data_IF_148969872900
#
_entry.id   IF_148969872900
#
_cell.length_a   1.000
_cell.length_b   1.000
_cell.length_c   1.000
_cell.angle_alpha   90.00
_cell.angle_beta   90.00
_cell.angle_gamma   90.00
#
_symmetry.space_group_name_H-M   'P 1'
#
loop_
_entity.id
_entity.type
_entity.pdbx_description
1 polymer ?
#
# COMPACT_ATOMS: atom_id res chain seq x y z
N UNK A 1 -16.35 -12.18 -4.69
CA UNK A 1 -15.72 -12.13 -6.79
C UNK A 1 -14.00 -12.35 -6.35
N UNK A 2 -14.15 -13.27 -7.41
CA UNK A 2 -12.32 -13.66 -7.12
C UNK A 2 -10.96 -12.64 -7.78
N UNK A 3 -9.72 -12.93 -7.01
CA UNK A 3 -9.04 -12.56 -7.63
C UNK A 3 -8.23 -13.03 -9.25
N UNK A 4 -8.01 -12.25 -10.23
CA UNK A 4 -7.53 -12.66 -11.38
C UNK A 4 -5.73 -13.44 -10.84
N UNK A 5 -5.93 -14.87 -10.87
CA UNK A 5 -4.56 -15.51 -10.35
C UNK A 5 -3.55 -15.60 -11.40
N UNK A 6 -3.15 -15.09 -12.34
CA UNK A 6 -2.31 -15.23 -13.52
C UNK A 6 -1.42 -14.31 -13.12
N UNK A 7 0.31 -14.68 -13.22
CA UNK A 7 1.50 -13.73 -12.45
C UNK A 7 1.33 -13.19 -11.50
N UNK A 8 0.47 -13.58 -10.45
CA UNK A 8 0.46 -13.06 -9.29
C UNK A 8 1.44 -13.96 -8.37
N UNK A 9 2.24 -13.48 -7.46
CA UNK A 9 2.82 -13.89 -6.27
C UNK A 9 1.62 -13.97 -5.09
N UNK A 10 2.11 -15.17 -4.11
CA UNK A 10 1.19 -15.70 -3.39
C UNK A 10 1.80 -15.09 -2.01
N UNK A 11 1.28 -14.97 -0.94
CA UNK A 11 2.08 -14.55 0.72
C UNK A 11 1.14 -14.67 1.23
N UNK A 12 1.19 -15.40 2.51
CA UNK A 12 0.01 -15.84 4.08
C UNK A 12 0.92 -14.66 4.91
N UNK A 13 -0.69 -14.74 5.52
CA UNK A 13 0.49 -13.50 6.59
C UNK A 13 -1.03 -13.55 7.42
N UNK A 14 -0.75 -13.41 8.66
CA UNK A 14 -1.65 -13.36 9.95
C UNK A 14 -3.22 -14.62 9.37
N UNK A 15 -2.90 -15.67 9.23
CA UNK A 15 -3.98 -16.41 8.32
C UNK A 15 -4.48 -16.50 7.33
N UNK A 16 -4.19 -15.19 6.77
CA UNK A 16 -4.69 -14.69 5.41
C UNK A 16 -4.05 -14.76 4.31
N UNK A 17 -4.72 -15.01 2.86
CA UNK A 17 -4.11 -15.39 1.79
C UNK A 17 -4.27 -13.87 1.06
N UNK A 18 -3.04 -13.18 0.83
CA UNK A 18 -2.78 -12.21 -0.11
C UNK A 18 -2.00 -12.57 -1.15
N UNK A 19 -2.12 -11.94 -2.81
CA UNK A 19 -1.33 -11.58 -4.27
C UNK A 19 -0.46 -10.83 -4.06
N UNK A 20 0.59 -10.49 -4.44
CA UNK A 20 0.89 -9.28 -4.77
C UNK A 20 1.79 -9.52 -6.34
N UNK A 21 2.06 -8.44 -7.15
CA UNK A 21 2.56 -8.40 -8.41
C UNK A 21 3.16 -6.84 -8.53
N UNK A 22 4.12 -6.67 -9.69
CA UNK A 22 4.49 -5.51 -9.87
C UNK A 22 4.36 -5.36 -10.96
N UNK A 23 3.65 -3.80 -11.69
CA UNK A 23 3.31 -3.65 -12.74
C UNK A 23 3.76 -2.26 -12.87
N UNK A 24 4.72 -1.89 -14.23
CA UNK A 24 4.48 -0.22 -14.57
C UNK A 24 3.40 0.47 -14.77
N UNK A 25 3.42 1.86 -14.61
CA UNK A 25 2.21 2.41 -14.95
C UNK A 25 2.24 2.99 -15.61
N UNK A 26 2.07 2.84 -16.94
CA UNK A 26 2.21 3.14 -18.50
C UNK A 26 1.81 4.74 -18.59
N UNK A 27 1.00 4.88 -17.67
CA UNK A 27 -0.24 6.04 -17.77
C UNK A 27 0.85 7.26 -16.77
N UNK A 28 1.25 6.44 -15.72
CA UNK A 28 2.25 7.86 -14.86
C UNK A 28 3.50 7.33 -15.23
N UNK A 29 4.27 7.31 -16.65
CA UNK A 29 5.66 7.73 -16.76
C UNK A 29 6.23 6.43 -16.58
N UNK A 30 5.62 4.74 -16.77
CA UNK A 30 5.84 4.14 -16.15
C UNK A 30 6.59 3.84 -15.18
N UNK A 31 5.82 4.44 -14.21
CA UNK A 31 6.34 3.91 -12.57
C UNK A 31 6.06 2.79 -12.29
N UNK A 32 6.73 1.98 -11.79
CA UNK A 32 6.88 0.92 -10.80
C UNK A 32 6.12 1.03 -9.93
N UNK A 33 4.72 0.05 -10.14
CA UNK A 33 3.68 0.16 -8.76
C UNK A 33 3.74 -1.08 -8.55
N UNK A 34 3.93 -1.42 -7.28
CA UNK A 34 3.88 -2.84 -6.23
C UNK A 34 1.99 -2.73 -5.78
N UNK A 35 1.64 -3.60 -6.42
CA UNK A 35 0.37 -4.02 -5.59
C UNK A 35 -0.12 -4.89 -4.53
N UNK A 36 -0.58 -5.06 -3.94
CA UNK A 36 -1.13 -6.04 -2.60
C UNK A 36 -2.76 -5.90 -2.36
N UNK A 37 -2.76 -7.35 -2.80
CA UNK A 37 -4.83 -7.54 -2.80
C UNK A 37 -4.81 -8.86 -1.69
N UNK A 38 -5.77 -8.37 -1.04
CA UNK A 38 -6.28 -9.91 -0.26
C UNK A 38 -7.40 -10.63 -0.83
N UNK A 39 -6.97 -12.14 -0.33
CA UNK A 39 -8.27 -12.68 -1.81
C UNK A 39 -10.05 -12.65 -1.71
N UNK A 40 -10.22 -11.88 -0.33
CA UNK A 40 -11.60 -11.42 -0.49
C UNK A 40 -11.78 -9.62 -0.78
N UNK A 41 -10.56 -9.51 -1.43
CA UNK A 41 -10.13 -7.62 -2.13
C UNK A 41 -10.36 -6.69 -0.69
N UNK A 42 -10.89 -7.19 0.28
CA UNK A 42 -10.94 -6.35 1.50
C UNK A 42 -9.88 -5.19 1.80
N UNK A 43 -8.49 -5.72 1.71
CA UNK A 43 -7.56 -5.06 1.40
C UNK A 43 -7.10 -4.79 0.26
N UNK A 44 -6.84 -3.41 -0.55
CA UNK A 44 -6.22 -3.86 -1.43
C UNK A 44 -5.36 -2.15 -1.30
N UNK A 45 -4.47 -2.21 -1.80
CA UNK A 45 -3.23 -1.19 -1.63
C UNK A 45 -2.15 -1.11 -2.58
N UNK A 46 -2.14 0.03 -3.11
CA UNK A 46 -1.15 0.14 -4.30
C UNK A 46 0.45 0.78 -3.44
N UNK A 47 1.44 0.37 -4.18
CA UNK A 47 3.06 1.75 -3.35
C UNK A 47 3.59 1.96 -4.88
N UNK A 48 4.34 2.95 -4.81
CA UNK A 48 5.33 3.43 -5.89
C UNK A 48 6.87 2.96 -5.52
N UNK A 49 7.38 2.33 -6.47
CA UNK A 49 8.78 1.77 -5.73
C UNK A 49 9.60 2.60 -5.98
N UNK A 50 10.56 2.91 -5.00
CA UNK A 50 11.80 4.06 -4.99
C UNK A 50 11.64 5.01 -4.44
N UNK A 51 9.80 5.71 -4.20
CA UNK A 51 9.58 6.81 -3.72
C UNK A 51 10.88 6.94 -2.50
N UNK A 52 11.25 6.14 -1.55
CA UNK A 52 12.11 6.00 -0.38
C UNK A 52 13.52 6.78 -0.97
N UNK A 53 14.20 6.57 -2.48
CA UNK A 53 14.71 6.97 -2.41
C UNK A 53 15.13 9.11 -2.98
N UNK A 54 13.44 9.50 -2.82
CA UNK A 54 13.48 11.00 -3.25
C UNK A 54 13.62 11.84 -2.36
N UNK A 55 15.10 12.69 -2.49
CA UNK A 55 14.89 13.34 -1.08
C UNK A 55 14.05 14.56 -0.98
N UNK A 56 13.78 14.31 0.51
CA UNK A 56 12.40 15.77 0.96
C UNK A 56 11.44 15.19 0.67
N UNK A 57 10.86 14.15 0.06
CA UNK A 57 9.46 13.62 -0.21
C UNK A 57 8.92 11.84 0.78
N UNK A 58 8.41 12.36 1.73
CA UNK A 58 8.31 11.21 2.24
C UNK A 58 6.98 10.30 1.41
N UNK A 59 7.45 9.11 1.68
CA UNK A 59 6.32 7.96 0.88
C UNK A 59 5.15 7.87 1.58
N UNK A 60 4.81 7.43 0.07
CA UNK A 60 3.20 7.44 0.75
C UNK A 60 2.62 5.59 0.42
N UNK A 61 1.29 5.80 0.33
CA UNK A 61 0.63 4.29 0.13
C UNK A 61 -0.68 4.94 -0.62
N UNK A 62 -0.96 4.42 -1.29
CA UNK A 62 -2.58 4.40 -1.96
C UNK A 62 -3.28 3.04 -1.79
N UNK A 63 -4.46 3.98 -0.88
CA UNK A 63 -5.22 2.46 0.10
C UNK A 63 -6.43 2.59 -1.38
N UNK A 64 -6.77 1.40 -1.50
CA UNK A 64 -7.79 1.29 -2.88
C UNK A 64 -9.16 0.23 -2.07
N UNK A 65 -8.80 -0.38 -1.10
CA UNK A 65 -10.22 -1.38 -0.78
C UNK A 65 -10.39 -0.94 0.34
N UNK A 66 -11.76 -1.11 0.84
CA UNK A 66 -12.21 -0.81 2.33
C UNK A 66 -11.74 -0.45 3.51
N UNK A 67 -10.63 -2.39 3.59
CA UNK A 67 -9.70 -2.85 5.04
C UNK A 67 -8.69 -1.91 4.95
N UNK A 68 -7.86 -1.13 6.14
CA UNK A 68 -7.03 -0.36 6.30
C UNK A 68 -7.31 -0.10 7.90
N UNK A 69 -6.53 -1.02 8.70
CA UNK A 69 -6.52 -0.80 10.45
C UNK A 69 -6.25 0.58 11.09
N UNK A 70 -7.09 1.38 11.53
CA UNK A 70 -6.36 2.70 12.58
C UNK A 70 -7.35 3.45 11.93
N UNK A 71 -7.88 3.58 10.49
CA UNK A 71 -8.65 4.48 10.07
C UNK A 71 -9.90 4.50 10.24
N UNK A 72 -10.55 5.82 10.94
CA UNK A 72 -11.50 5.82 11.77
C UNK A 72 -12.74 6.60 10.79
N UNK A 73 -12.38 6.84 9.86
CA UNK A 73 -13.06 7.79 9.14
C UNK A 73 -13.60 7.32 7.65
N UNK A 74 -15.23 7.60 7.46
CA UNK A 74 -16.16 7.26 6.78
C UNK A 74 -15.56 7.78 4.98
N UNK A 75 -14.82 6.83 3.97
CA UNK A 75 -14.34 7.80 2.82
C UNK A 75 -14.96 6.83 1.66
N UNK A 76 -14.85 7.82 0.73
CA UNK A 76 -15.20 7.07 -0.85
C UNK A 76 -14.24 7.35 -1.42
N UNK A 77 -13.82 6.39 -2.13
CA UNK A 77 -12.44 6.50 -3.16
C UNK A 77 -11.30 5.93 -2.23
N UNK A 78 -10.24 6.19 -3.60
CA UNK A 78 -8.62 6.01 -3.26
C UNK A 78 -8.21 7.62 -2.07
N UNK A 79 -7.48 6.52 -1.09
CA UNK A 79 -6.62 7.07 -0.02
C UNK A 79 -5.12 7.13 -0.11
N UNK A 80 -4.71 8.29 0.49
CA UNK A 80 -3.47 8.17 0.50
C UNK A 80 -3.00 8.60 2.03
N UNK A 81 -1.77 7.37 1.98
CA UNK A 81 -1.13 8.13 3.57
C UNK A 81 0.57 7.41 4.04
N UNK A 82 0.85 8.82 4.25
CA UNK A 82 2.20 8.70 4.63
C UNK A 82 2.12 7.11 5.32
N UNK A 83 4.30 6.52 4.82
CA UNK A 83 4.34 5.30 5.35
C UNK A 83 5.46 5.71 6.14
N UNK A 84 6.21 4.19 6.83
CA UNK A 84 7.42 4.17 7.24
C UNK A 84 8.04 4.08 6.27
N UNK A 85 9.72 4.32 6.53
CA UNK A 85 10.63 4.88 5.14
C UNK A 85 10.79 2.94 5.85
N UNK A 86 10.56 2.82 4.34
CA UNK A 86 11.15 1.32 3.73
C UNK A 86 11.84 1.30 2.75
N UNK A 87 12.52 -0.30 2.40
CA UNK A 87 14.06 0.03 1.92
C UNK A 87 13.01 -0.13 0.65
N UNK A 88 13.17 0.16 0.14
CA UNK A 88 11.99 -0.15 -1.90
C UNK A 88 13.01 0.04 -2.67
N UNK A 89 14.33 -0.30 -2.30
CA UNK A 89 15.05 -0.46 -3.56
C UNK A 89 14.80 -2.07 -4.27
N UNK A 90 14.59 -3.09 -3.28
CA UNK A 90 14.69 -4.57 -3.99
C UNK A 90 13.14 -5.19 -3.42
N UNK A 91 11.99 -5.38 -4.23
CA UNK A 91 10.94 -6.00 -3.66
C UNK A 91 11.12 -7.70 -2.83
N UNK A 92 11.27 -7.81 -1.79
CA UNK A 92 11.08 -9.13 -1.17
C UNK A 92 9.96 -9.13 -0.55
N UNK A 93 9.76 -11.07 -0.43
CA UNK A 93 8.27 -11.38 0.48
C UNK A 93 8.29 -11.07 2.01
N UNK A 94 9.60 -10.72 2.25
CA UNK A 94 9.82 -9.88 3.88
C UNK A 94 8.78 -8.79 4.00
N UNK A 95 9.56 -7.86 3.09
CA UNK A 95 8.72 -6.03 2.86
C UNK A 95 7.68 -6.27 2.18
N UNK A 96 7.14 -7.24 1.65
CA UNK A 96 5.21 -7.53 1.42
C UNK A 96 4.58 -7.59 2.45
N UNK A 97 5.83 -8.30 3.62
CA UNK A 97 5.12 -9.02 4.97
C UNK A 97 4.55 -7.74 5.71
N UNK A 98 5.85 -6.45 6.03
CA UNK A 98 5.96 -5.46 6.74
C UNK A 98 4.99 -4.36 6.27
N UNK A 99 4.37 -4.64 4.78
CA UNK A 99 3.92 -3.38 3.89
C UNK A 99 2.24 -4.01 5.05
N UNK A 100 1.96 -5.44 4.42
CA UNK A 100 0.63 -6.16 5.24
C UNK A 100 0.43 -5.71 6.90
N UNK A 101 1.76 -6.02 7.71
CA UNK A 101 1.61 -5.89 8.83
C UNK A 101 1.25 -4.38 9.47
N UNK A 102 1.84 -3.84 8.54
CA UNK A 102 1.44 -2.48 8.99
C UNK A 102 0.03 -1.98 8.54
N UNK A 103 -0.24 -2.52 7.54
CA UNK A 103 -1.88 -1.76 7.19
C UNK A 103 -2.87 -2.49 8.39
N UNK A 104 -2.66 -3.68 8.85
CA UNK A 104 -3.44 -4.24 9.24
C UNK A 104 -3.17 -3.51 11.15
N UNK A 105 -2.39 -3.09 11.11
CA UNK A 105 -2.06 -2.62 12.61
C UNK A 105 -2.70 -1.68 13.36
N UNK A 106 -3.54 -1.77 13.91
CA UNK A 106 -4.54 -0.61 14.55
C UNK A 106 -4.41 0.40 15.37
N UNK A 107 -2.95 0.18 16.15
CA UNK A 107 -2.34 1.57 17.00
C UNK A 107 -1.14 1.95 15.58
N UNK A 108 -1.61 2.67 15.18
CA UNK A 108 -0.72 3.56 14.28
C UNK A 108 -0.90 5.23 14.25
N UNK A 109 0.12 5.76 13.81
CA UNK A 109 0.20 6.97 13.28
C UNK A 109 -0.60 7.19 11.72
N UNK A 110 -1.55 7.99 11.38
CA UNK A 110 -1.90 7.61 10.03
C UNK A 110 -2.16 9.72 9.58
N UNK A 111 -1.10 9.59 8.76
CA UNK A 111 -0.76 10.89 8.64
C UNK A 111 -1.72 11.30 6.48
N UNK A 112 -2.77 11.36 6.46
CA UNK A 112 -3.27 11.32 5.48
C UNK A 112 -2.70 12.67 3.99
N UNK A 113 -2.46 12.09 3.19
CA UNK A 113 -1.79 13.56 1.98
C UNK A 113 -2.53 13.00 0.63
N UNK A 114 -2.45 14.47 0.00
CA UNK A 114 -2.44 14.36 -0.79
C UNK A 114 -1.91 13.42 -2.21
N UNK A 115 -2.05 13.73 -3.60
CA UNK A 115 -1.57 13.50 -4.63
C UNK A 115 0.04 13.70 -4.78
N UNK A 116 0.25 14.54 -3.88
CA UNK A 116 1.73 15.00 -4.32
C UNK A 116 2.48 14.60 -2.53
N UNK A 117 1.92 14.21 -1.84
CA UNK A 117 2.63 13.57 -0.65
C UNK A 117 2.57 14.50 0.31
N UNK A 118 1.93 15.84 0.54
CA UNK A 118 1.50 17.06 1.36
C UNK A 118 0.29 16.89 2.50
N UNK A 119 0.62 16.67 3.11
CA UNK A 119 -0.27 16.39 4.92
C UNK A 119 -1.73 17.03 4.71
N UNK A 120 -2.77 16.60 4.72
CA UNK A 120 -4.25 16.63 4.80
C UNK A 120 -4.30 16.70 6.16
N UNK A 121 -4.32 16.01 6.43
CA UNK A 121 -4.87 15.74 8.24
C UNK A 121 -3.87 14.35 8.60
N UNK A 122 -4.20 14.49 9.99
CA UNK A 122 -3.74 13.97 10.95
C UNK A 122 -4.83 13.19 11.50
N UNK A 123 -4.08 11.62 12.00
CA UNK A 123 -5.19 10.74 12.40
C UNK A 123 -4.36 10.06 14.06
N UNK A 124 -4.65 10.18 15.23
CA UNK A 124 -4.06 9.80 16.29
C UNK A 124 -4.95 8.99 16.87
#
# INVERSE_FOLDING_TARGET
>A
MGVRKKYKRKIVRSNRLFYWYVEPDIDDEGIIKLHIVSEDKKLIVTYEVGQHSIKNKPPFIVIIGEEFEGWTLEYIGYRRVLTPKWSDEIITPKWIGEIIDWCLLKDKEINIVNWKGEILRHLS
#
